data_IF_422342611197
#
_entry.id   IF_422342611197
#
_cell.length_a   1.000
_cell.length_b   1.000
_cell.length_c   1.000
_cell.angle_alpha   90.00
_cell.angle_beta   90.00
_cell.angle_gamma   90.00
#
_symmetry.space_group_name_H-M   'P 1'
#
loop_
_entity.id
_entity.type
_entity.pdbx_description
1 polymer ?
#
# COMPACT_ATOMS: atom_id res chain seq x y z
N UNK A 1 -7.65 60.35 -29.30
CA UNK A 1 -7.35 60.36 -27.44
C UNK A 1 -6.69 59.98 -27.20
N UNK A 2 -5.55 60.45 -27.02
CA UNK A 2 -3.89 59.87 -26.43
C UNK A 2 -4.26 59.38 -25.24
N UNK A 3 -3.60 58.06 -24.69
CA UNK A 3 -3.69 57.74 -23.75
C UNK A 3 -2.70 58.22 -23.02
N UNK A 4 -3.34 58.78 -21.54
CA UNK A 4 -2.40 60.20 -20.76
C UNK A 4 -1.92 59.33 -20.02
N UNK A 5 -0.38 59.08 -20.29
CA UNK A 5 0.69 58.27 -19.51
C UNK A 5 0.26 58.48 -18.31
N UNK A 6 0.66 57.90 -17.27
CA UNK A 6 0.63 57.55 -15.51
C UNK A 6 1.70 58.19 -15.24
N UNK A 7 1.44 59.18 -14.05
CA UNK A 7 2.40 60.01 -14.03
C UNK A 7 3.20 59.96 -12.83
N UNK A 8 3.69 58.63 -13.12
CA UNK A 8 4.85 57.69 -12.34
C UNK A 8 5.03 56.78 -12.63
N UNK A 9 5.95 56.53 -13.76
CA UNK A 9 5.81 55.09 -13.92
C UNK A 9 6.81 54.07 -13.53
N UNK A 10 7.75 54.75 -12.22
CA UNK A 10 8.38 54.10 -11.55
C UNK A 10 7.80 53.81 -9.87
N UNK A 11 7.00 54.67 -9.69
CA UNK A 11 6.01 54.50 -8.89
C UNK A 11 4.92 53.03 -8.78
N UNK A 12 4.53 53.20 -9.96
CA UNK A 12 3.54 52.03 -10.54
C UNK A 12 3.95 50.58 -10.58
N UNK A 13 5.51 50.56 -11.50
CA UNK A 13 6.11 49.39 -11.59
C UNK A 13 6.75 48.58 -10.04
N UNK A 14 7.28 49.55 -9.26
CA UNK A 14 7.58 49.32 -7.52
C UNK A 14 6.13 48.27 -7.39
N UNK A 15 5.07 49.25 -7.55
CA UNK A 15 3.97 48.97 -6.48
C UNK A 15 3.41 47.96 -7.56
N UNK A 16 3.73 47.49 -8.46
CA UNK A 16 2.95 46.19 -9.53
C UNK A 16 4.00 44.75 -8.77
N UNK A 17 5.11 45.47 -9.10
CA UNK A 17 6.29 44.43 -8.60
C UNK A 17 6.32 43.68 -6.85
N UNK A 18 6.32 44.75 -5.80
CA UNK A 18 5.74 44.43 -4.34
C UNK A 18 4.93 43.75 -4.41
N UNK A 19 3.98 43.82 -5.15
CA UNK A 19 1.74 43.09 -4.84
C UNK A 19 2.31 42.15 -5.90
N UNK A 20 2.74 41.80 -6.55
CA UNK A 20 3.39 40.20 -7.15
C UNK A 20 4.22 39.80 -6.29
N UNK A 21 5.09 40.31 -5.44
CA UNK A 21 6.20 39.39 -4.49
C UNK A 21 5.00 38.82 -3.35
N UNK A 22 4.29 40.09 -2.76
CA UNK A 22 3.60 39.59 -1.71
C UNK A 22 2.60 38.41 -2.01
N UNK A 23 1.72 38.66 -3.10
CA UNK A 23 0.85 37.98 -3.89
C UNK A 23 1.03 36.33 -3.92
N UNK A 24 2.02 36.22 -4.75
CA UNK A 24 3.01 34.64 -4.85
C UNK A 24 3.72 34.17 -3.33
N UNK A 25 4.05 34.88 -2.30
CA UNK A 25 4.34 34.43 -1.31
C UNK A 25 3.15 33.81 -0.73
N UNK A 26 1.87 34.80 -0.31
CA UNK A 26 0.31 34.34 -0.18
C UNK A 26 0.14 32.75 -0.71
N UNK A 27 -0.08 33.32 -2.56
CA UNK A 27 -0.52 32.34 -3.15
C UNK A 27 0.63 30.54 -2.75
N UNK A 28 2.17 30.91 -2.36
CA UNK A 28 2.69 29.54 -2.07
C UNK A 28 2.12 28.84 -0.53
N UNK A 29 2.04 30.43 0.82
CA UNK A 29 1.30 29.83 1.58
C UNK A 29 0.15 29.19 1.98
N UNK A 30 -0.67 29.34 0.76
CA UNK A 30 -2.04 28.86 0.38
C UNK A 30 -2.15 27.70 -0.19
N UNK A 31 -1.24 27.39 -1.17
CA UNK A 31 -1.05 26.07 -1.77
C UNK A 31 -0.53 25.07 -1.06
N UNK A 32 0.68 25.17 -0.43
CA UNK A 32 1.14 24.11 0.70
C UNK A 32 0.08 23.57 1.39
N UNK A 33 -0.11 23.90 2.56
CA UNK A 33 -1.38 23.00 2.75
C UNK A 33 -2.21 22.00 2.35
N UNK A 34 -2.63 22.17 0.83
CA UNK A 34 -3.33 21.23 0.09
C UNK A 34 -2.61 20.18 -0.47
N UNK A 35 -0.88 20.56 -0.67
CA UNK A 35 -0.40 19.92 -1.58
C UNK A 35 0.25 18.78 -0.37
N UNK A 36 0.33 19.40 1.19
CA UNK A 36 0.91 18.37 2.44
C UNK A 36 -1.04 17.90 2.83
N UNK A 37 -1.85 17.99 2.12
CA UNK A 37 -3.07 16.93 2.52
C UNK A 37 -2.99 16.16 1.28
N UNK A 38 -2.41 15.95 0.65
CA UNK A 38 -2.20 14.25 -0.16
C UNK A 38 -1.22 13.48 0.10
N UNK A 39 -0.20 13.97 1.03
CA UNK A 39 0.62 13.04 1.68
C UNK A 39 -0.51 12.17 2.31
N UNK A 40 -0.14 10.66 2.33
CA UNK A 40 -0.54 9.69 3.15
C UNK A 40 -0.17 9.88 5.10
N UNK A 41 -1.32 10.23 5.98
CA UNK A 41 -1.00 10.44 7.27
C UNK A 41 -0.65 8.96 7.73
N UNK A 42 0.50 8.77 9.11
CA UNK A 42 1.00 8.49 9.58
C UNK A 42 0.34 6.71 9.99
N UNK A 43 -0.79 7.05 10.23
CA UNK A 43 -2.02 5.84 10.56
C UNK A 43 -2.36 5.19 8.96
N UNK A 44 -2.32 5.58 8.05
CA UNK A 44 -2.39 5.07 6.40
C UNK A 44 -1.84 4.51 6.21
N UNK A 45 -0.05 5.11 6.35
CA UNK A 45 1.14 4.25 6.26
C UNK A 45 1.56 3.05 6.76
N UNK A 46 0.63 3.49 8.13
CA UNK A 46 1.16 1.97 9.03
C UNK A 46 0.02 0.86 8.58
N UNK A 47 -0.92 1.09 8.31
CA UNK A 47 -2.13 0.54 7.43
C UNK A 47 -1.79 -0.45 6.41
N UNK A 48 -0.70 0.13 5.60
CA UNK A 48 -0.11 0.19 4.47
C UNK A 48 0.82 -0.77 4.44
N UNK A 49 1.81 -1.23 5.97
CA UNK A 49 2.97 -1.48 5.93
C UNK A 49 2.76 -3.12 6.06
N UNK A 50 3.88 -3.99 5.28
CA UNK A 50 3.39 -5.11 5.28
C UNK A 50 3.45 -5.92 7.18
N UNK A 51 2.65 -6.78 7.25
CA UNK A 51 2.32 -7.47 8.14
C UNK A 51 3.21 -8.38 8.15
N UNK A 52 4.12 -9.00 9.69
CA UNK A 52 5.32 -9.65 9.98
C UNK A 52 4.73 -10.82 10.52
N UNK A 53 4.52 -12.46 10.52
CA UNK A 53 4.51 -13.18 10.90
C UNK A 53 5.68 -13.90 11.40
N UNK A 54 6.04 -14.80 12.80
CA UNK A 54 7.30 -15.04 13.27
C UNK A 54 5.92 -16.49 12.95
N UNK A 55 6.98 -17.63 12.18
CA UNK A 55 6.28 -18.85 12.26
C UNK A 55 7.41 -19.65 12.30
N UNK A 56 8.51 -18.90 13.41
CA UNK A 56 10.21 -20.18 13.71
C UNK A 56 9.12 -20.41 14.94
N UNK A 57 8.00 -19.97 15.69
CA UNK A 57 7.77 -20.32 16.85
C UNK A 57 6.50 -20.83 17.00
N UNK A 58 6.26 -21.37 15.62
CA UNK A 58 4.83 -22.22 15.18
C UNK A 58 5.07 -23.69 15.97
N UNK A 59 4.24 -24.60 16.00
CA UNK A 59 4.53 -25.72 16.27
C UNK A 59 3.66 -26.52 14.94
N UNK A 60 3.91 -27.67 14.61
CA UNK A 60 3.94 -28.69 13.45
C UNK A 60 2.38 -28.24 14.14
N UNK A 61 1.10 -28.57 13.00
CA UNK A 61 -0.32 -28.67 12.62
C UNK A 61 -1.08 -27.12 13.48
N UNK A 62 0.21 -25.77 14.26
CA UNK A 62 -0.57 -24.53 14.85
C UNK A 62 -1.00 -23.65 13.35
N UNK A 63 -1.46 -22.62 13.94
CA UNK A 63 -2.12 -21.47 13.26
C UNK A 63 -2.30 -20.42 13.85
N UNK A 64 -1.40 -19.41 13.27
CA UNK A 64 -1.68 -18.32 14.01
C UNK A 64 -2.40 -16.79 12.72
N UNK A 65 -3.28 -16.39 13.51
CA UNK A 65 -3.92 -15.21 12.85
C UNK A 65 -3.35 -13.21 13.09
N UNK A 66 -2.93 -13.29 11.81
CA UNK A 66 -2.59 -11.64 11.67
C UNK A 66 -2.99 -10.53 10.69
N UNK A 67 -3.11 -9.46 11.75
CA UNK A 67 -4.51 -8.95 10.81
C UNK A 67 -3.14 -7.53 9.83
N UNK A 68 -3.63 -7.47 8.55
CA UNK A 68 -3.24 -6.87 7.45
C UNK A 68 -4.40 -6.04 6.83
N UNK A 69 -4.36 -4.72 7.12
CA UNK A 69 -5.28 -3.48 6.32
C UNK A 69 -6.52 -4.18 6.98
N UNK A 70 -7.05 -4.19 7.96
CA UNK A 70 -8.03 -4.92 8.74
C UNK A 70 -9.01 -6.21 8.19
N UNK A 71 -7.83 -7.04 8.22
CA UNK A 71 -8.13 -8.35 7.46
C UNK A 71 -7.61 -9.42 8.10
N UNK A 72 -7.97 -10.57 8.71
CA UNK A 72 -7.70 -11.56 9.27
C UNK A 72 -6.90 -12.17 7.88
N UNK A 73 -5.45 -12.38 8.25
CA UNK A 73 -4.70 -13.60 7.61
C UNK A 73 -4.37 -14.99 8.41
N UNK A 74 -5.02 -16.13 8.06
CA UNK A 74 -4.45 -17.29 8.78
C UNK A 74 -3.36 -17.98 8.21
N UNK A 75 -2.35 -17.90 8.87
CA UNK A 75 -1.00 -18.72 8.51
C UNK A 75 -0.72 -19.53 9.39
N UNK A 76 -0.89 -21.16 8.89
CA UNK A 76 -0.90 -22.44 9.41
C UNK A 76 0.26 -22.93 9.04
N UNK A 77 0.88 -23.71 9.68
CA UNK A 77 2.32 -24.66 10.17
C UNK A 77 1.51 -25.83 9.57
N UNK A 78 1.75 -26.24 8.77
CA UNK A 78 1.62 -28.37 8.21
C UNK A 78 2.75 -29.39 8.96
N UNK A 79 1.90 -29.93 9.78
CA UNK A 79 2.63 -31.21 10.23
C UNK A 79 2.65 -32.58 8.75
N UNK A 80 3.56 -33.19 9.32
CA UNK A 80 4.43 -33.91 7.65
C UNK A 80 3.39 -34.58 7.49
N UNK A 81 2.31 -35.33 8.53
CA UNK A 81 0.91 -35.96 8.58
C UNK A 81 -0.07 -34.86 7.15
N UNK A 82 0.00 -33.88 8.07
CA UNK A 82 -0.89 -33.08 7.43
C UNK A 82 -0.75 -32.82 5.50
N UNK A 83 0.65 -32.89 4.90
CA UNK A 83 0.71 -33.07 3.95
C UNK A 83 0.96 -34.45 3.05
N UNK A 84 1.20 -35.30 3.91
CA UNK A 84 0.91 -36.50 3.32
C UNK A 84 -0.32 -36.72 2.81
N UNK A 85 -1.23 -36.59 3.63
CA UNK A 85 -2.86 -36.14 3.49
C UNK A 85 -3.39 -35.39 2.40
N UNK A 86 -2.73 -33.97 2.39
CA UNK A 86 -2.75 -33.33 0.74
C UNK A 86 -2.53 -34.13 0.01
N UNK A 87 -1.45 -35.45 -0.49
CA UNK A 87 -0.52 -35.86 -1.67
C UNK A 87 -1.36 -37.02 -1.52
N UNK A 88 -2.43 -37.87 -0.70
CA UNK A 88 -3.20 -38.90 -0.94
C UNK A 88 -4.57 -38.19 -1.65
N UNK A 89 -4.85 -37.16 -1.21
CA UNK A 89 -6.31 -36.25 -1.48
C UNK A 89 -5.75 -35.45 -2.78
N UNK A 90 -5.28 -35.31 -3.47
CA UNK A 90 -5.22 -34.77 -4.60
C UNK A 90 -6.56 -34.80 -5.56
N UNK A 91 -6.78 -35.88 -5.87
CA UNK A 91 -7.28 -36.63 -6.65
C UNK A 91 -9.27 -36.33 -6.61
N UNK A 92 -9.49 -36.04 -5.17
CA UNK A 92 -10.52 -35.13 -4.53
C UNK A 92 -10.24 -33.76 -4.68
N UNK A 93 -9.71 -33.29 -5.31
CA UNK A 93 -9.75 -31.65 -4.92
C UNK A 93 -10.40 -31.09 -6.33
N UNK A 94 -11.24 -30.06 -6.57
CA UNK A 94 -11.56 -29.88 -7.85
C UNK A 94 -10.22 -28.40 -8.68
N UNK A 95 -9.53 -28.23 -8.12
CA UNK A 95 -8.46 -27.86 -8.89
C UNK A 95 -7.30 -27.81 -8.16
N UNK A 96 -6.24 -29.42 -8.20
CA UNK A 96 -5.27 -29.97 -7.30
C UNK A 96 -4.20 -29.13 -7.59
N UNK A 97 -3.81 -28.25 -8.74
CA UNK A 97 -2.69 -27.45 -9.51
C UNK A 97 -2.93 -25.83 -9.25
N UNK A 98 -4.09 -25.47 -8.47
CA UNK A 98 -4.29 -23.98 -8.68
C UNK A 98 -3.91 -23.13 -9.79
N UNK A 99 -4.43 -23.92 -11.06
CA UNK A 99 -4.33 -23.60 -12.22
C UNK A 99 -6.00 -22.46 -12.63
N UNK A 100 -7.22 -22.60 -11.85
CA UNK A 100 -8.11 -22.13 -12.21
C UNK A 100 -8.57 -20.93 -11.52
N UNK A 101 -7.92 -20.44 -10.03
CA UNK A 101 -7.67 -19.20 -9.56
C UNK A 101 -6.57 -18.30 -9.71
N UNK A 102 -6.99 -17.11 -9.46
CA UNK A 102 -6.07 -15.95 -10.03
C UNK A 102 -4.84 -16.05 -8.77
N UNK A 103 -4.07 -16.73 -8.53
CA UNK A 103 -2.80 -17.24 -7.77
C UNK A 103 -1.54 -16.30 -8.18
N UNK A 104 -0.88 -16.01 -7.27
CA UNK A 104 0.34 -15.59 -7.89
C UNK A 104 1.27 -16.83 -8.20
N UNK A 105 2.30 -16.73 -9.13
CA UNK A 105 2.92 -17.70 -9.99
C UNK A 105 3.67 -18.57 -9.09
N UNK A 106 4.13 -17.98 -8.07
CA UNK A 106 4.61 -18.82 -7.11
C UNK A 106 3.55 -20.06 -5.71
N UNK A 107 2.21 -19.81 -6.23
CA UNK A 107 1.28 -20.13 -5.50
C UNK A 107 0.42 -21.04 -6.34
N UNK A 108 1.16 -21.36 -7.44
CA UNK A 108 0.08 -22.28 -8.64
C UNK A 108 1.08 -24.06 -8.36
N UNK A 109 0.94 -24.11 -7.22
CA UNK A 109 1.24 -26.05 -7.18
C UNK A 109 0.30 -26.20 -6.23
N UNK A 110 0.54 -27.62 -5.80
CA UNK A 110 -0.67 -28.57 -5.07
C UNK A 110 -0.64 -28.15 -3.45
N UNK A 111 -0.04 -26.77 -2.98
CA UNK A 111 -0.08 -26.64 -1.69
C UNK A 111 -0.12 -25.11 -1.61
N UNK A 112 -0.02 -24.25 -2.61
CA UNK A 112 -0.90 -23.15 -2.74
C UNK A 112 -0.27 -22.34 -1.85
N UNK A 113 1.05 -22.78 -2.07
CA UNK A 113 2.05 -22.14 -1.31
C UNK A 113 3.41 -21.80 -1.51
N UNK A 114 4.31 -20.88 -1.30
CA UNK A 114 6.18 -20.54 -1.23
C UNK A 114 6.39 -22.06 -1.24
N UNK A 115 5.80 -22.67 0.36
CA UNK A 115 6.84 -23.37 1.16
C UNK A 115 6.05 -24.62 1.43
N UNK A 116 5.84 -26.27 1.27
CA UNK A 116 5.32 -27.13 1.12
C UNK A 116 5.00 -27.00 2.43
N UNK A 117 5.42 -26.54 3.91
CA UNK A 117 5.05 -26.59 4.90
C UNK A 117 4.18 -25.35 5.24
N UNK A 118 3.76 -24.44 5.04
CA UNK A 118 3.21 -23.27 5.42
C UNK A 118 1.99 -22.73 4.28
N UNK A 119 0.96 -22.51 5.30
CA UNK A 119 -0.18 -22.33 4.08
C UNK A 119 -0.60 -20.46 4.54
N UNK A 120 -0.87 -20.04 3.92
CA UNK A 120 -1.23 -18.28 4.36
C UNK A 120 -2.66 -17.98 3.48
#
# INVERSE_FOLDING_TARGET
>A
MQPKSPPNPGRRKFLISATSAVGAVGVAGAVVPFISAFNPSAAAEAAGAPAVADIGKLAPGEMIIVEWRGTPIYVVKHSDESIQEIDKNLERLADPNSETEVQPDYAKNKYRSRKPGISV
#
